data_IF_003480104676
#
_entry.id   IF_003480104676
#
_cell.length_a   1.000
_cell.length_b   1.000
_cell.length_c   1.000
_cell.angle_alpha   90.00
_cell.angle_beta   90.00
_cell.angle_gamma   90.00
#
_symmetry.space_group_name_H-M   'P 1'
#
loop_
_entity.id
_entity.type
_entity.pdbx_description
1 polymer ?
#
# COMPACT_ATOMS: atom_id res chain seq x y z
N UNK A 1 26.48 -14.59 -26.05
CA UNK A 1 25.15 -14.44 -25.53
C UNK A 1 25.57 -12.97 -25.43
N UNK A 2 24.61 -11.89 -26.11
CA UNK A 2 24.69 -11.12 -26.40
C UNK A 2 24.25 -9.74 -25.18
N UNK A 3 24.88 -8.63 -24.85
CA UNK A 3 25.07 -8.06 -24.08
C UNK A 3 23.58 -6.79 -23.79
N UNK A 4 23.03 -6.82 -24.80
CA UNK A 4 21.69 -6.26 -25.47
C UNK A 4 20.41 -7.20 -24.54
N UNK A 5 20.45 -8.53 -24.55
CA UNK A 5 19.53 -9.33 -24.02
C UNK A 5 19.62 -8.65 -22.75
N UNK A 6 20.62 -9.16 -22.10
CA UNK A 6 21.00 -8.69 -20.21
C UNK A 6 20.34 -7.05 -20.36
N UNK A 7 20.25 -6.05 -20.39
CA UNK A 7 19.37 -5.24 -20.66
C UNK A 7 17.88 -5.35 -20.97
N UNK A 8 17.58 -5.59 -21.22
CA UNK A 8 15.97 -6.18 -21.84
C UNK A 8 15.58 -6.99 -20.58
N UNK A 9 16.17 -7.92 -19.94
CA UNK A 9 15.65 -8.51 -19.08
C UNK A 9 15.82 -8.54 -17.99
N UNK A 10 15.66 -6.42 -17.37
CA UNK A 10 15.69 -6.13 -15.89
C UNK A 10 14.79 -5.21 -15.91
N UNK A 11 13.36 -5.21 -15.97
CA UNK A 11 12.24 -5.18 -15.77
C UNK A 11 11.07 -5.52 -15.79
N UNK A 12 11.16 -7.09 -15.06
CA UNK A 12 9.92 -7.47 -14.63
C UNK A 12 9.67 -8.26 -12.81
N UNK A 13 9.91 -7.01 -12.21
CA UNK A 13 9.75 -7.88 -10.53
C UNK A 13 8.57 -9.00 -10.67
N UNK A 14 7.65 -8.50 -11.57
CA UNK A 14 6.75 -10.04 -11.36
C UNK A 14 6.56 -10.33 -12.62
N UNK A 15 6.94 -11.27 -13.53
CA UNK A 15 6.20 -11.48 -15.13
C UNK A 15 5.66 -13.25 -14.53
N UNK A 16 3.86 -12.63 -15.10
CA UNK A 16 2.82 -13.33 -14.63
C UNK A 16 2.49 -14.45 -15.72
N UNK A 17 3.19 -14.55 -17.21
CA UNK A 17 3.17 -15.17 -17.95
C UNK A 17 2.08 -14.43 -18.77
N UNK A 18 1.38 -13.94 -18.33
CA UNK A 18 -0.03 -13.19 -19.09
C UNK A 18 0.09 -11.44 -19.06
N UNK A 19 -0.21 -10.77 -19.72
CA UNK A 19 -0.30 -9.39 -19.92
C UNK A 19 -1.38 -9.11 -19.16
N UNK A 20 -1.41 -8.33 -18.04
CA UNK A 20 -2.50 -7.69 -16.73
C UNK A 20 -2.99 -6.90 -17.36
N UNK A 21 -4.51 -7.02 -17.90
CA UNK A 21 -4.95 -5.20 -17.72
C UNK A 21 -5.28 -4.41 -16.61
N UNK A 22 -4.85 -3.24 -16.26
CA UNK A 22 -5.55 -2.38 -15.36
C UNK A 22 -5.99 -2.98 -14.22
N UNK A 23 -6.81 -3.25 -14.23
CA UNK A 23 -7.90 -3.92 -13.33
C UNK A 23 -7.53 -4.97 -11.95
N UNK A 24 -6.86 -5.79 -13.23
CA UNK A 24 -5.95 -7.47 -12.70
C UNK A 24 -4.73 -6.34 -11.92
N UNK A 25 -3.77 -5.64 -12.32
CA UNK A 25 -2.75 -5.09 -11.65
C UNK A 25 -3.29 -4.62 -10.69
N UNK A 26 -4.48 -4.03 -10.46
CA UNK A 26 -5.30 -3.41 -9.43
C UNK A 26 -5.42 -4.46 -8.36
N UNK A 27 -5.90 -5.57 -8.48
CA UNK A 27 -5.98 -6.21 -7.79
C UNK A 27 -5.18 -7.13 -7.32
N UNK A 28 -4.13 -7.28 -7.85
CA UNK A 28 -2.79 -7.96 -7.73
C UNK A 28 -2.01 -6.79 -6.86
N UNK A 29 -1.31 -5.69 -6.71
CA UNK A 29 -0.87 -4.39 -6.44
C UNK A 29 -1.27 -4.49 -4.90
N UNK A 30 -2.70 -4.97 -4.82
CA UNK A 30 -3.89 -4.08 -3.75
C UNK A 30 -4.08 -2.72 -4.13
N UNK A 31 -5.07 -2.37 -3.70
CA UNK A 31 -5.79 -1.46 -3.21
C UNK A 31 -7.07 -1.54 -2.75
N UNK A 32 -6.68 -0.08 -1.28
CA UNK A 32 -7.95 -0.14 -0.25
C UNK A 32 -9.15 0.16 -0.98
N UNK A 33 -10.12 -0.86 -0.50
CA UNK A 33 -11.55 -0.66 -0.54
C UNK A 33 -11.94 0.44 0.62
N UNK A 34 -11.35 0.60 1.76
CA UNK A 34 -11.31 1.39 2.79
C UNK A 34 -11.54 3.14 2.35
N UNK A 35 -12.89 3.52 2.14
CA UNK A 35 -13.26 5.29 2.28
C UNK A 35 -11.86 5.91 3.13
N UNK A 36 -11.38 6.84 2.63
CA UNK A 36 -10.59 8.00 3.14
C UNK A 36 -8.90 8.15 2.84
N UNK A 37 -8.11 8.93 3.16
CA UNK A 37 -6.65 8.55 3.27
C UNK A 37 -6.35 7.16 3.25
N UNK A 38 -5.45 7.57 2.50
CA UNK A 38 -4.41 6.22 2.48
C UNK A 38 -2.89 5.99 3.76
N UNK A 39 -3.33 7.12 4.67
CA UNK A 39 -1.88 7.40 5.97
C UNK A 39 -2.64 8.28 6.77
N UNK A 40 -2.33 7.60 8.15
CA UNK A 40 -2.39 8.33 9.25
C UNK A 40 -1.81 8.95 10.23
N UNK A 41 -1.68 9.84 11.27
CA UNK A 41 -0.89 10.08 12.06
C UNK A 41 0.77 11.09 12.13
N UNK A 42 0.54 11.45 10.12
CA UNK A 42 2.35 12.41 9.73
C UNK A 42 1.39 13.42 9.51
N UNK A 43 1.77 14.33 10.26
CA UNK A 43 1.07 15.75 10.35
C UNK A 43 2.12 16.61 8.95
N UNK A 44 0.80 17.58 8.03
CA UNK A 44 1.74 18.08 6.99
C UNK A 44 1.47 17.38 5.54
N UNK A 45 1.55 15.83 5.40
CA UNK A 45 0.97 15.15 4.35
C UNK A 45 0.30 14.62 3.86
N UNK A 46 -1.13 15.29 3.88
CA UNK A 46 -2.25 15.25 3.92
C UNK A 46 -2.62 13.82 3.99
N UNK A 47 -2.57 13.01 4.58
CA UNK A 47 -2.50 12.22 5.98
C UNK A 47 -3.44 12.37 6.85
N UNK A 48 -4.70 11.22 7.45
CA UNK A 48 -5.67 11.69 8.04
C UNK A 48 -4.98 11.35 9.66
N UNK A 49 -5.55 12.12 10.77
CA UNK A 49 -5.15 12.34 12.14
C UNK A 49 -5.63 10.38 12.84
N UNK A 50 -4.96 10.43 13.89
CA UNK A 50 -4.83 9.26 14.45
C UNK A 50 -6.11 9.62 14.83
N UNK A 51 -6.92 10.09 15.83
CA UNK A 51 -8.48 9.72 15.88
C UNK A 51 -9.31 9.39 14.77
N UNK A 52 -9.19 9.86 13.54
CA UNK A 52 -9.51 9.43 12.00
C UNK A 52 -9.15 7.78 11.75
N UNK A 53 -7.79 7.72 12.40
CA UNK A 53 -7.45 6.14 12.32
C UNK A 53 -8.02 5.31 13.23
N UNK A 54 -8.29 5.68 15.00
CA UNK A 54 -8.99 5.00 15.77
C UNK A 54 -10.82 4.41 15.51
N UNK A 55 -11.15 5.26 14.67
CA UNK A 55 -12.59 5.51 14.11
C UNK A 55 -12.76 4.27 12.66
N UNK A 56 -11.44 3.70 12.53
CA UNK A 56 -11.61 2.52 11.50
C UNK A 56 -12.26 1.01 11.89
N UNK A 57 -12.58 0.55 10.62
CA UNK A 57 -12.68 -0.77 11.23
C UNK A 57 -11.82 -1.80 11.05
N UNK A 58 -11.46 -2.28 11.93
CA UNK A 58 -10.40 -2.93 12.19
C UNK A 58 -9.89 -3.77 10.73
N UNK A 59 -11.15 -4.17 9.96
CA UNK A 59 -10.45 -4.68 8.38
C UNK A 59 -9.68 -3.74 7.33
N UNK A 60 -9.96 -1.96 8.13
CA UNK A 60 -9.20 -1.07 7.59
C UNK A 60 -8.05 -0.43 8.40
N UNK A 61 -7.93 -0.64 9.36
CA UNK A 61 -6.72 -0.26 10.09
C UNK A 61 -5.30 -1.18 9.65
N UNK A 62 -5.82 -2.32 9.62
CA UNK A 62 -4.35 -3.44 8.37
C UNK A 62 -3.93 -2.85 7.26
N UNK A 63 -4.90 -1.69 6.60
CA UNK A 63 -4.70 -1.67 4.95
C UNK A 63 -4.36 -0.35 5.10
N UNK A 64 -4.24 0.06 5.63
CA UNK A 64 -3.55 1.73 5.70
C UNK A 64 -2.31 1.98 6.43
N UNK A 65 -1.45 3.09 5.98
CA UNK A 65 -0.30 3.32 6.36
C UNK A 65 -0.30 3.86 7.47
N UNK A 66 0.21 3.91 8.55
CA UNK A 66 -0.45 4.60 10.13
C UNK A 66 1.34 4.98 10.60
N UNK A 67 1.08 6.17 11.56
CA UNK A 67 2.28 6.08 12.40
C UNK A 67 2.43 5.98 13.53
N UNK A 68 3.52 5.15 14.03
CA UNK A 68 3.51 4.32 15.56
C UNK A 68 2.61 5.16 16.36
N UNK A 69 3.14 6.66 16.67
CA UNK A 69 2.00 7.40 17.71
C UNK A 69 0.23 6.82 17.65
N UNK A 70 -0.06 6.13 16.55
CA UNK A 70 -1.80 5.97 15.99
C UNK A 70 -1.61 4.86 17.51
N UNK A 71 -0.93 4.20 17.10
CA UNK A 71 -1.41 2.38 17.50
C UNK A 71 -1.15 2.22 19.36
N UNK A 72 -1.05 3.35 20.02
CA UNK A 72 -0.75 3.19 21.16
C UNK A 72 -2.12 3.08 21.91
N UNK A 73 -2.84 1.90 22.53
CA UNK A 73 -2.68 1.49 23.90
C UNK A 73 -2.23 0.45 24.22
N UNK A 74 -1.07 -0.62 23.99
CA UNK A 74 -0.24 -1.65 24.60
C UNK A 74 0.95 -1.12 25.10
N UNK A 75 0.50 -0.76 26.31
CA UNK A 75 1.48 -1.03 27.58
C UNK A 75 2.83 -1.63 27.46
N UNK A 76 4.13 -1.23 27.12
CA UNK A 76 5.56 -1.89 27.73
C UNK A 76 5.78 -1.81 29.03
#
# INVERSE_FOLDING_TARGET
>A
MNLLNLLKMKKSILNLGEALNKAKQKEINGGTSCNGPSCYGIPGMGCGTCEQYHQLSNYCKVRVFVHISCETADTF
#
